data_IF_030905590365
#
_entry.id   IF_030905590365
#
_cell.length_a   1.000
_cell.length_b   1.000
_cell.length_c   1.000
_cell.angle_alpha   90.00
_cell.angle_beta   90.00
_cell.angle_gamma   90.00
#
_symmetry.space_group_name_H-M   'P 1'
#
loop_
_entity.id
_entity.type
_entity.pdbx_description
1 polymer ?
#
# COMPACT_ATOMS: atom_id res chain seq x y z
N UNK A 1 14.55 5.60 4.39
CA UNK A 1 13.63 4.10 4.34
C UNK A 1 13.55 3.78 3.34
N UNK A 2 12.97 2.72 2.43
CA UNK A 2 11.99 2.47 1.35
C UNK A 2 10.79 3.18 1.60
N UNK A 3 10.08 3.62 0.60
CA UNK A 3 8.87 4.19 0.09
C UNK A 3 7.59 2.57 -0.12
N UNK A 4 6.92 2.79 0.74
CA UNK A 4 6.20 1.53 0.53
C UNK A 4 4.93 2.04 0.30
N UNK A 5 4.12 1.13 -0.60
CA UNK A 5 2.07 1.18 -1.23
C UNK A 5 1.95 -0.20 -0.94
N UNK A 6 0.96 -0.33 -0.45
CA UNK A 6 0.72 -1.93 -0.49
C UNK A 6 -0.73 -1.73 -0.53
N UNK A 7 -0.91 -2.65 -1.71
CA UNK A 7 -2.66 -2.85 -2.47
C UNK A 7 -2.70 -3.72 -2.36
N UNK A 8 -4.47 -3.94 -1.26
CA UNK A 8 -4.75 -5.04 -0.78
C UNK A 8 -5.88 -5.01 -1.29
N UNK A 9 -6.49 -6.59 -1.82
CA UNK A 9 -7.90 -6.93 -2.01
C UNK A 9 -8.67 -7.03 -1.13
N UNK A 10 -9.94 -6.70 -1.19
CA UNK A 10 -10.82 -7.30 -0.32
C UNK A 10 -12.27 -7.63 -1.15
N UNK A 11 -12.65 -8.91 -0.41
CA UNK A 11 -13.66 -9.37 -1.15
C UNK A 11 -14.58 -9.76 0.08
N UNK A 12 -16.07 -9.64 0.22
CA UNK A 12 -16.97 -10.01 1.52
C UNK A 12 -16.62 -11.65 1.00
N UNK A 13 -16.35 -12.12 2.36
CA UNK A 13 -16.12 -13.84 2.76
C UNK A 13 -17.28 -14.04 2.36
N UNK A 14 -17.74 -15.85 1.80
CA UNK A 14 -18.76 -16.45 1.45
C UNK A 14 -18.69 -17.50 2.24
N UNK A 15 -17.55 -17.65 3.12
CA UNK A 15 -17.67 -18.48 4.23
C UNK A 15 -16.79 -18.72 5.53
N UNK A 16 -16.67 -19.63 6.33
CA UNK A 16 -15.99 -19.45 7.62
C UNK A 16 -14.30 -19.12 7.12
N UNK A 17 -13.52 -20.47 6.63
CA UNK A 17 -12.59 -20.22 5.55
C UNK A 17 -12.33 -18.84 5.14
N UNK A 18 -12.63 -18.15 4.36
CA UNK A 18 -12.76 -16.92 3.71
C UNK A 18 -12.62 -15.93 5.21
N UNK A 19 -14.29 -15.87 5.65
CA UNK A 19 -14.12 -14.97 6.74
C UNK A 19 -12.57 -14.99 8.02
N UNK A 20 -11.79 -16.04 7.99
CA UNK A 20 -10.55 -16.49 8.88
C UNK A 20 -9.38 -16.38 8.09
N UNK A 21 -9.49 -16.12 6.99
CA UNK A 21 -8.85 -15.82 6.26
C UNK A 21 -8.19 -14.32 5.96
N UNK A 22 -9.52 -13.64 5.85
CA UNK A 22 -9.81 -12.51 6.18
C UNK A 22 -9.31 -11.17 7.47
N UNK A 23 -9.66 -12.32 8.54
CA UNK A 23 -9.48 -12.03 10.24
C UNK A 23 -7.74 -11.70 9.97
N UNK A 24 -7.01 -12.81 9.56
CA UNK A 24 -5.08 -13.21 9.91
C UNK A 24 -5.24 -11.90 8.87
N UNK A 25 -5.41 -11.85 7.33
CA UNK A 25 -4.80 -10.70 6.43
C UNK A 25 -4.86 -9.51 7.04
N UNK A 26 -6.15 -8.89 8.07
CA UNK A 26 -5.94 -7.68 8.39
C UNK A 26 -5.25 -7.81 9.93
N UNK A 27 -5.14 -8.74 10.55
CA UNK A 27 -4.07 -8.91 11.64
C UNK A 27 -2.67 -8.39 11.04
N UNK A 28 -2.30 -8.92 10.01
CA UNK A 28 -0.57 -9.02 9.38
C UNK A 28 -0.78 -7.47 8.86
N UNK A 29 -1.44 -6.97 7.96
CA UNK A 29 -1.44 -5.35 7.75
C UNK A 29 -1.07 -4.75 9.25
N UNK A 30 -1.80 -4.88 10.70
CA UNK A 30 -1.32 -4.17 11.52
C UNK A 30 -0.15 -4.22 12.22
N UNK A 31 0.60 -5.69 11.40
CA UNK A 31 1.98 -5.64 12.35
C UNK A 31 2.58 -5.39 10.94
N UNK A 32 2.39 -5.16 9.73
CA UNK A 32 3.14 -4.62 8.79
C UNK A 32 3.18 -2.55 9.27
N UNK A 33 2.01 -2.37 9.19
CA UNK A 33 1.90 -0.98 10.37
C UNK A 33 2.43 -0.22 11.27
N UNK A 34 3.12 -1.75 12.24
CA UNK A 34 3.59 -1.09 13.46
C UNK A 34 5.29 -0.95 12.62
N UNK A 35 5.71 -1.74 11.97
CA UNK A 35 7.42 -2.15 11.30
C UNK A 35 7.79 -1.09 10.51
N UNK A 36 6.42 -0.60 9.52
CA UNK A 36 6.80 0.34 8.77
C UNK A 36 6.03 1.29 8.80
N UNK A 37 6.00 2.39 9.91
CA UNK A 37 5.29 3.78 10.10
C UNK A 37 4.90 4.48 8.90
N UNK A 38 5.59 4.17 7.81
CA UNK A 38 5.28 5.26 6.78
C UNK A 38 4.60 4.59 5.52
N UNK A 39 4.11 2.89 5.66
CA UNK A 39 3.81 2.45 4.76
C UNK A 39 2.31 3.32 4.50
N UNK A 40 2.04 3.24 2.77
CA UNK A 40 0.60 3.72 2.62
C UNK A 40 -0.03 2.07 2.16
N UNK A 41 -1.46 2.17 2.98
CA UNK A 41 -2.56 0.95 2.51
C UNK A 41 -3.40 1.20 2.00
N UNK A 42 -3.64 0.76 0.67
CA UNK A 42 -5.15 0.90 -0.09
C UNK A 42 -5.56 -0.66 0.22
N UNK A 43 -6.73 -0.03 0.44
CA UNK A 43 -7.91 -1.58 0.46
C UNK A 43 -9.01 -1.01 -0.85
N UNK A 44 -8.60 -2.31 -1.61
CA UNK A 44 -10.12 -2.11 -3.13
C UNK A 44 -11.06 -3.42 -2.34
N UNK A 45 -12.02 -2.57 -2.43
CA UNK A 45 -12.96 -3.28 -1.93
C UNK A 45 -13.80 -4.43 -3.39
N UNK A 46 -14.26 -5.18 -2.99
CA UNK A 46 -15.00 -6.07 -4.61
C UNK A 46 -14.27 -6.69 -5.48
N UNK A 47 -12.90 -6.60 -4.75
CA UNK A 47 -11.55 -7.77 -5.48
C UNK A 47 -11.30 -8.54 -4.78
N UNK A 48 -10.78 -9.64 -5.44
CA UNK A 48 -9.80 -10.65 -5.30
C UNK A 48 -7.90 -10.38 -5.52
N UNK A 49 -7.54 -11.07 -6.09
CA UNK A 49 -5.82 -10.79 -5.71
C UNK A 49 -5.65 -10.71 -7.34
N UNK A 50 -6.36 -11.06 -8.14
CA UNK A 50 -6.23 -10.05 -9.72
C UNK A 50 -6.84 -8.77 -10.18
N UNK A 51 -6.14 -7.48 -8.97
CA UNK A 51 -6.88 -6.32 -8.88
C UNK A 51 -6.17 -5.44 -10.42
N UNK A 52 -5.44 -5.86 -10.97
CA UNK A 52 -4.75 -5.56 -12.22
C UNK A 52 -5.89 -5.48 -13.12
N UNK A 53 -6.77 -6.79 -13.55
CA UNK A 53 -7.50 -7.19 -14.44
C UNK A 53 -9.15 -6.58 -13.94
N UNK A 54 -9.32 -6.44 -12.25
CA UNK A 54 -10.70 -6.28 -11.88
C UNK A 54 -10.64 -4.76 -12.15
N UNK A 55 -9.22 -3.54 -11.83
CA UNK A 55 -9.60 -2.52 -11.43
C UNK A 55 -8.04 -1.86 -12.19
N UNK A 56 -7.97 -1.98 -13.08
CA UNK A 56 -6.44 -1.38 -14.10
C UNK A 56 -6.53 0.12 -13.82
N UNK A 57 -7.52 1.12 -14.01
CA UNK A 57 -7.47 2.91 -13.73
C UNK A 57 -7.05 2.92 -12.57
N UNK A 58 -7.62 2.26 -11.57
CA UNK A 58 -7.90 2.66 -10.12
C UNK A 58 -5.96 2.34 -9.66
N UNK A 59 -6.00 0.96 -10.06
CA UNK A 59 -4.50 0.59 -9.48
C UNK A 59 -3.54 1.62 -10.50
N UNK A 60 -3.39 2.01 -11.68
CA UNK A 60 -2.58 3.23 -12.26
C UNK A 60 -2.47 4.38 -11.05
N UNK A 61 -3.68 4.72 -11.33
CA UNK A 61 -3.58 6.19 -10.35
C UNK A 61 -3.27 5.72 -9.17
N UNK A 62 -3.25 4.81 -8.45
CA UNK A 62 -2.60 4.43 -7.29
C UNK A 62 -0.93 4.06 -7.49
N UNK A 63 -0.67 4.11 -8.49
CA UNK A 63 1.06 3.92 -8.58
C UNK A 63 1.39 5.12 -9.23
N UNK A 64 0.53 5.86 -10.04
CA UNK A 64 0.94 6.89 -10.52
C UNK A 64 1.15 8.30 -9.66
N UNK A 65 -0.03 8.30 -8.25
CA UNK A 65 -0.23 9.08 -6.65
C UNK A 65 1.34 8.63 -5.99
N UNK A 66 1.77 7.38 -6.03
CA UNK A 66 2.71 7.09 -5.24
C UNK A 66 3.66 7.41 -5.75
N UNK A 67 3.89 7.40 -7.10
CA UNK A 67 5.74 8.14 -7.50
C UNK A 67 5.60 9.56 -7.54
N UNK A 68 4.70 10.07 -7.47
CA UNK A 68 5.07 11.64 -6.84
C UNK A 68 5.15 11.81 -5.42
N UNK A 69 4.67 10.93 -4.33
CA UNK A 69 4.78 10.83 -3.10
C UNK A 69 6.85 10.71 -2.96
N UNK A 70 7.30 9.46 -3.63
CA UNK A 70 8.47 9.39 -3.41
C UNK A 70 9.10 10.42 -4.10
N UNK A 71 8.87 10.78 -5.32
CA UNK A 71 9.51 12.04 -5.70
C UNK A 71 10.01 13.41 -5.16
N UNK A 72 8.80 13.51 -4.32
CA UNK A 72 9.12 14.92 -3.07
C UNK A 72 9.69 14.37 -2.16
N UNK A 73 9.59 13.23 -1.91
CA UNK A 73 10.32 13.02 -0.11
C UNK A 73 11.74 13.10 -1.02
N UNK A 74 12.35 12.55 -2.06
CA UNK A 74 13.71 12.49 -2.34
C UNK A 74 14.37 13.92 -2.80
N UNK A 75 13.36 14.86 -3.10
CA UNK A 75 13.66 16.08 -3.29
C UNK A 75 14.23 17.07 -1.75
N UNK A 76 13.27 16.66 -1.10
CA UNK A 76 13.25 17.39 0.55
C UNK A 76 14.14 16.47 1.26
N UNK A 77 15.32 15.18 1.05
CA UNK A 77 16.25 15.01 1.56
C UNK A 77 17.63 15.36 0.59
N UNK A 78 17.08 15.87 -0.43
CA UNK A 78 18.17 16.47 -0.94
C UNK A 78 18.71 17.89 -0.73
N UNK A 79 17.63 18.33 -0.31
CA UNK A 79 17.84 19.94 0.00
C UNK A 79 17.88 20.22 1.19
N UNK A 80 18.10 19.46 2.60
CA UNK A 80 18.40 19.30 3.89
C UNK A 80 19.57 18.52 4.18
N UNK A 81 20.42 18.03 2.96
CA UNK A 81 21.97 17.27 2.95
C UNK A 81 22.76 18.67 3.53
N UNK A 82 22.69 18.45 4.72
CA UNK A 82 24.36 19.54 4.51
C UNK A 82 25.85 20.01 3.65
N UNK A 83 25.58 21.02 3.30
CA UNK A 83 26.46 21.32 2.15
C UNK A 83 28.05 21.42 2.93
N UNK A 84 28.13 20.46 2.13
CA UNK A 84 30.17 20.24 2.30
C UNK A 84 30.62 21.03 1.58
N UNK A 85 31.30 21.56 2.48
CA UNK A 85 32.07 22.25 2.54
C UNK A 85 33.18 22.39 3.31
#
# INVERSE_FOLDING_TARGET
SCPIKLIVAEQEPANEAQKEFLRMKRQGIVQIQMLCPNIEIVWMPNTIHDIPLQRPAQLADEIVSFTKTVRTRVQEEVRDAPSQT
#
